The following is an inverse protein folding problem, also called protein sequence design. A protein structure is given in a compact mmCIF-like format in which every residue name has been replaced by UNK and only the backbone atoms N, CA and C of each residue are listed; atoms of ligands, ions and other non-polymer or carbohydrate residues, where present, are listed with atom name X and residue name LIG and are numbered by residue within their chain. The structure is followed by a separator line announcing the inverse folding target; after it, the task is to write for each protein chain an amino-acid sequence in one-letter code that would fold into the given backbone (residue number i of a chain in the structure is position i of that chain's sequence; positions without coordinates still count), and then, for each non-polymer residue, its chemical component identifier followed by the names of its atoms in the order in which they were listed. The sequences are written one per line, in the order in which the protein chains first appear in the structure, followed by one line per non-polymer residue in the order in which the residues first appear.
data_IF_971984427662
#
_entry.id   IF_971984427662
#
_cell.length_a   1.000
_cell.length_b   1.000
_cell.length_c   1.000
_cell.angle_alpha   90.00
_cell.angle_beta   90.00
_cell.angle_gamma   90.00
#
_symmetry.space_group_name_H-M   'P 1'
#
loop_
_entity.id
_entity.type
_entity.pdbx_description
1 polymer ?
#
# COMPACT_ATOMS: atom_id res chain seq x y z
N UNK A 1 14.74 -0.50 -1.84
CA UNK A 1 14.45 -1.81 -0.92
C UNK A 1 13.35 -0.78 0.59
N UNK A 2 12.35 -1.78 0.68
CA UNK A 2 11.85 -1.65 1.62
C UNK A 2 11.45 -2.39 2.97
N UNK A 3 11.11 -2.02 4.35
CA UNK A 3 11.73 -2.61 5.07
C UNK A 3 11.19 -4.16 5.52
N UNK A 4 10.45 -4.31 4.68
CA UNK A 4 9.80 -5.77 4.68
C UNK A 4 10.59 -6.85 3.21
N UNK A 5 11.30 -6.17 2.08
CA UNK A 5 12.43 -6.80 2.16
C UNK A 5 13.52 -6.80 2.42
N UNK A 6 14.18 -8.06 2.91
CA UNK A 6 15.01 -8.36 3.38
C UNK A 6 16.53 -8.44 2.57
N UNK A 7 17.58 -8.59 3.35
CA UNK A 7 18.84 -8.71 1.83
C UNK A 7 18.87 -9.82 1.33
N UNK A 8 18.53 -10.70 1.76
CA UNK A 8 18.28 -12.42 0.47
C UNK A 8 17.07 -12.22 -0.13
N UNK A 9 16.15 -11.39 0.31
CA UNK A 9 14.79 -11.22 -0.82
C UNK A 9 15.31 -10.30 -2.24
N UNK A 10 15.14 -10.90 -3.13
CA UNK A 10 15.21 -10.08 -4.53
C UNK A 10 13.66 -8.87 -4.67
N UNK A 11 14.07 -7.80 -4.80
CA UNK A 11 12.79 -6.85 -4.64
C UNK A 11 12.58 -6.10 -5.84
N UNK A 12 10.99 -5.41 -5.94
CA UNK A 12 10.60 -4.68 -7.79
C UNK A 12 10.03 -3.50 -6.83
N UNK A 13 9.84 -2.56 -7.26
CA UNK A 13 8.80 -1.27 -6.79
C UNK A 13 7.37 -1.68 -7.32
N UNK A 14 6.34 -1.47 -6.90
CA UNK A 14 4.84 -1.67 -6.68
C UNK A 14 4.35 -0.72 -7.99
N UNK A 15 3.79 -1.44 -8.81
CA UNK A 15 2.89 -0.48 -10.48
C UNK A 15 1.65 -0.47 -9.97
N UNK A 16 0.59 0.27 -10.86
CA UNK A 16 -0.24 0.64 -10.58
C UNK A 16 -1.44 -0.96 -11.23
N UNK A 17 -2.39 -1.42 -10.51
CA UNK A 17 -2.84 -2.34 -10.84
C UNK A 17 -2.33 -3.69 -10.38
N UNK A 18 -1.51 -3.83 -9.50
CA UNK A 18 -0.40 -5.07 -9.08
C UNK A 18 -1.68 -5.76 -8.09
N UNK A 19 -1.48 -6.60 -8.71
CA UNK A 19 -2.30 -7.52 -7.56
C UNK A 19 -1.22 -8.22 -6.17
N UNK A 20 -1.51 -7.84 -5.57
CA UNK A 20 -0.61 -8.00 -4.10
C UNK A 20 -1.53 -9.48 -3.28
N UNK A 21 -0.29 -10.16 -2.71
CA UNK A 21 -0.50 -11.27 -1.54
C UNK A 21 0.27 -10.34 -0.26
N UNK A 22 -0.78 -10.72 0.88
CA UNK A 22 0.52 -10.36 1.94
C UNK A 22 0.83 -11.62 2.33
N UNK A 23 2.65 -12.06 2.44
CA UNK A 23 3.59 -13.31 2.60
C UNK A 23 4.39 -13.28 3.36
N UNK A 24 4.84 -14.41 3.95
CA UNK A 24 5.68 -14.42 4.56
C UNK A 24 7.16 -15.44 3.85
N UNK A 25 8.42 -14.61 3.76
CA UNK A 25 9.35 -14.70 2.82
C UNK A 25 9.74 -16.18 3.13
N UNK A 26 10.32 -17.09 2.71
CA UNK A 26 11.29 -18.40 3.00
C UNK A 26 11.96 -17.66 3.85
N UNK A 27 12.42 -18.75 5.30
CA UNK A 27 13.39 -18.32 5.85
C UNK A 27 13.44 -17.07 6.78
N UNK A 28 12.44 -16.43 6.73
CA UNK A 28 12.00 -14.93 7.32
C UNK A 28 11.15 -15.26 8.28
N UNK A 29 10.91 -14.41 9.49
CA UNK A 29 9.78 -13.54 9.92
C UNK A 29 8.95 -12.53 9.99
N UNK A 30 9.53 -11.99 8.64
CA UNK A 30 8.48 -11.35 8.38
C UNK A 30 8.13 -11.12 7.36
N UNK A 31 6.64 -10.48 6.97
CA UNK A 31 5.63 -10.40 6.82
C UNK A 31 5.78 -9.33 5.37
N UNK A 32 5.73 -9.11 4.26
CA UNK A 32 5.38 -8.07 3.28
C UNK A 32 4.57 -8.65 2.61
N UNK A 33 4.55 -8.25 0.92
CA UNK A 33 3.50 -8.40 -0.11
C UNK A 33 4.37 -8.65 -1.49
N UNK A 34 3.89 -9.48 -1.87
CA UNK A 34 4.85 -10.38 -3.37
C UNK A 34 3.27 -10.86 -4.75
N UNK A 35 3.75 -10.99 -5.36
CA UNK A 35 2.40 -10.93 -6.35
C UNK A 35 2.14 -13.06 -6.42
N UNK A 36 1.24 -13.50 -6.85
CA UNK A 36 0.83 -14.75 -6.89
C UNK A 36 2.15 -15.30 -7.78
N UNK A 37 2.43 -14.66 -8.84
CA UNK A 37 2.99 -15.22 -10.22
C UNK A 37 4.48 -15.29 -9.33
N UNK A 38 4.79 -14.54 -8.57
CA UNK A 38 6.53 -14.28 -8.63
C UNK A 38 6.23 -14.35 -7.03
N UNK A 39 6.03 -15.27 -5.74
CA UNK A 39 6.17 -15.16 -4.68
C UNK A 39 7.30 -15.19 -3.92
N UNK A 40 8.84 -15.12 -4.43
CA UNK A 40 10.14 -15.24 -3.81
C UNK A 40 10.40 -13.94 -4.29
N UNK A 41 9.81 -12.62 -5.06
CA UNK A 41 10.14 -11.19 -5.13
C UNK A 41 9.32 -10.63 -3.91
N UNK A 42 9.97 -9.44 -3.28
CA UNK A 42 9.01 -8.76 -2.38
C UNK A 42 8.35 -7.41 -3.66
N UNK A 43 7.24 -7.14 -3.09
CA UNK A 43 6.59 -5.64 -4.11
C UNK A 43 6.74 -4.78 -3.13
N UNK A 44 7.63 -3.92 -3.54
CA UNK A 44 8.00 -2.73 -2.42
C UNK A 44 7.09 -1.31 -2.71
N UNK A 45 6.65 -0.95 -1.53
CA UNK A 45 4.83 0.15 -1.36
C UNK A 45 6.40 1.41 -1.15
N UNK A 46 5.81 2.29 -2.17
CA UNK A 46 5.94 4.10 -1.77
C UNK A 46 5.45 4.38 -0.88
N UNK A 47 5.59 5.30 0.40
CA UNK A 47 4.74 6.15 0.77
C UNK A 47 3.43 6.84 0.24
N UNK A 48 2.01 6.61 0.53
CA UNK A 48 1.30 7.43 -0.45
C UNK A 48 0.49 6.11 -1.13
N UNK A 49 1.32 5.23 -1.58
CA UNK A 49 0.44 4.18 -2.47
C UNK A 49 -1.04 3.37 -1.88
N UNK A 50 -1.78 3.82 -2.32
CA UNK A 50 -3.45 3.22 -2.08
C UNK A 50 -3.31 1.49 -2.50
N UNK A 51 -4.31 1.11 -1.56
CA UNK A 51 -4.67 -0.37 -1.80
C UNK A 51 -6.03 -0.57 -1.43
N UNK A 52 -6.54 -1.25 -2.53
CA UNK A 52 -7.64 -2.57 -2.52
C UNK A 52 -7.85 -3.48 -1.92
N UNK A 53 -8.03 -4.17 -0.45
CA UNK A 53 -8.24 -5.09 -0.51
C UNK A 53 -9.83 -6.26 -0.83
N UNK A 54 -9.08 -7.09 -1.14
CA UNK A 54 -10.63 -7.97 -1.96
C UNK A 54 -11.73 -8.55 -1.15
N UNK A 55 -11.51 -8.41 0.40
CA UNK A 55 -12.12 -8.79 1.72
C UNK A 55 -11.69 -8.63 2.47
N UNK A 56 -12.71 -8.93 4.03
CA UNK A 56 -11.78 -8.33 5.26
C UNK A 56 -10.53 -8.74 5.51
N UNK A 57 -9.70 -7.30 5.69
CA UNK A 57 -8.50 -7.54 6.59
C UNK A 57 -8.22 -8.29 7.87
N UNK A 58 -7.43 -8.95 7.74
CA UNK A 58 -7.10 -9.48 9.31
C UNK A 58 -5.70 -9.59 9.69
N UNK A 59 -5.40 -9.38 10.67
CA UNK A 59 -4.24 -8.89 11.47
C UNK A 59 -3.77 -9.80 12.32
N UNK A 60 -2.87 -10.51 13.26
CA UNK A 60 -2.16 -11.31 13.87
C UNK A 60 -2.73 -10.68 15.05
N UNK A 61 -3.69 -11.16 16.07
CA UNK A 61 -3.84 -11.06 16.98
C UNK A 61 -3.47 -12.13 18.44
N UNK A 62 -3.46 -12.12 19.75
CA UNK A 62 -2.86 -12.89 20.87
C UNK A 62 -3.10 -13.80 20.85
N UNK A 63 -5.16 -14.37 20.78
CA UNK A 63 -5.67 -15.49 20.50
C UNK A 63 -6.34 -15.88 19.02
N UNK A 64 -6.57 -14.94 18.22
CA UNK A 64 -7.70 -15.10 17.34
C UNK A 64 -7.08 -13.30 16.29
N UNK A 65 -7.58 -13.89 15.17
CA UNK A 65 -7.09 -12.96 14.10
C UNK A 65 -8.38 -11.96 14.03
N UNK A 66 -7.96 -10.69 14.31
CA UNK A 66 -8.84 -9.34 14.39
C UNK A 66 -9.39 -8.85 12.88
N UNK A 67 -10.19 -8.39 13.07
CA UNK A 67 -10.94 -7.80 11.59
C UNK A 67 -10.42 -6.38 11.80
N UNK A 68 -9.80 -5.65 10.70
CA UNK A 68 -9.49 -3.90 10.54
C UNK A 68 -10.78 -3.69 10.35
N UNK A 69 -11.75 -3.82 9.46
CA UNK A 69 -13.21 -3.57 9.36
C UNK A 69 -13.26 -1.84 8.27
N UNK A 70 -12.12 -1.84 7.52
CA UNK A 70 -12.07 -1.39 6.22
C UNK A 70 -11.48 -1.78 5.12
N UNK A 71 -11.27 -2.22 4.06
CA UNK A 71 -10.88 -2.24 2.86
C UNK A 71 -10.04 -1.26 2.10
N UNK A 72 -9.95 -0.57 1.96
CA UNK A 72 -9.14 0.80 1.53
C UNK A 72 -8.15 1.06 2.45
N UNK A 73 -7.04 1.28 2.07
CA UNK A 73 -5.54 1.78 2.91
C UNK A 73 -4.58 2.64 2.01
N UNK A 74 -3.53 3.41 2.80
CA UNK A 74 -2.97 3.66 2.34
C UNK A 74 -1.51 3.80 3.21
N UNK A 75 -0.55 3.13 1.75
CA UNK A 75 0.31 2.58 2.37
C UNK A 75 1.57 4.36 3.24
N UNK A 76 1.91 3.48 4.06
CA UNK A 76 2.88 4.92 5.00
C UNK A 76 4.28 4.13 5.55
N UNK A 77 4.66 5.15 6.06
CA UNK A 77 5.97 4.81 7.55
C UNK A 77 5.68 5.35 8.92
N UNK A 78 6.05 4.61 9.80
CA UNK A 78 5.52 5.03 11.23
C UNK A 78 6.74 4.87 11.90
N UNK A 79 6.65 5.13 13.39
CA UNK A 79 8.02 5.14 14.16
C UNK A 79 9.15 5.50 13.56
N UNK A 80 9.83 6.46 12.97
CA UNK A 80 10.79 6.07 11.78
C UNK A 80 11.82 6.52 12.96
N UNK A 81 11.86 7.18 13.80
CA UNK A 81 12.78 7.18 14.96
C UNK A 81 13.09 6.23 15.79
N UNK A 82 12.48 4.87 15.86
CA UNK A 82 12.88 3.81 15.92
C UNK A 82 13.50 2.40 15.51
N UNK A 83 15.07 2.41 15.40
CA UNK A 83 16.03 2.08 14.59
C UNK A 83 15.63 0.21 14.68
N UNK A 84 15.12 -0.19 15.59
CA UNK A 84 14.75 -1.51 15.62
C UNK A 84 13.19 -2.25 15.06
N UNK A 85 12.63 -1.35 15.06
CA UNK A 85 11.18 -1.54 15.03
C UNK A 85 10.70 -1.99 13.12
N UNK A 86 9.72 -2.21 12.99
CA UNK A 86 8.97 -1.94 11.12
C UNK A 86 8.73 -0.91 11.11
N UNK A 87 8.76 -0.22 10.20
CA UNK A 87 8.17 1.43 9.90
C UNK A 87 7.14 1.16 8.85
N UNK A 88 7.15 0.08 7.94
CA UNK A 88 6.18 -0.20 6.67
C UNK A 88 4.63 -0.16 7.36
N UNK A 89 3.72 0.47 6.67
CA UNK A 89 1.96 0.29 7.71
C UNK A 89 1.53 0.82 6.80
N UNK A 90 -0.17 0.13 7.27
CA UNK A 90 -1.19 0.39 6.31
C UNK A 90 -2.04 1.37 7.55
N UNK A 91 -2.59 2.75 6.54
CA UNK A 91 -3.29 3.53 7.06
C UNK A 91 -4.86 2.89 6.53
N UNK A 92 -5.46 3.01 7.25
CA UNK A 92 -7.17 2.23 6.57
C UNK A 92 -7.91 3.61 6.67
N UNK A 93 -9.08 3.29 5.67
CA UNK A 93 -9.82 4.25 5.90
C UNK A 93 -10.83 4.50 7.08
N UNK A 94 -11.05 3.52 7.74
CA UNK A 94 -11.65 3.93 9.16
C UNK A 94 -10.41 4.54 10.32
N UNK A 95 -8.94 4.90 9.85
CA UNK A 95 -8.45 5.63 10.66
C UNK A 95 -7.57 4.84 11.55
N UNK A 96 -8.21 3.13 11.33
CA UNK A 96 -6.87 2.29 12.13
C UNK A 96 -5.45 2.20 11.21
N UNK A 97 -4.20 2.79 11.91
CA UNK A 97 -2.79 2.01 11.22
C UNK A 97 -2.53 1.06 11.77
N UNK A 98 -1.96 0.06 11.03
CA UNK A 98 -1.94 -1.37 11.21
C UNK A 98 -0.26 -1.70 10.68
N UNK A 99 0.66 -2.17 11.31
CA UNK A 99 2.22 -2.46 10.39
C UNK A 99 1.74 -3.83 9.58
N UNK A 100 2.42 -3.45 8.41
CA UNK A 100 2.69 -4.76 7.34
C UNK A 100 3.00 -6.26 8.09
N UNK A 101 3.64 -6.28 8.88
CA UNK A 101 4.31 -7.22 9.61
C UNK A 101 3.09 -8.09 10.38
N UNK A 102 1.76 -7.28 10.81
CA UNK A 102 0.96 -8.17 11.44
C UNK A 102 -0.21 -7.68 10.55
N UNK A 103 -0.15 -7.63 9.17
CA UNK A 103 -0.77 -8.62 8.59
C UNK A 103 -1.12 -10.06 8.41
N UNK A 104 -2.24 -10.96 8.64
CA UNK A 104 -2.26 -12.31 7.84
C UNK A 104 -1.70 -12.21 6.68
N UNK A 105 -1.61 -13.54 6.34
CA UNK A 105 -0.78 -13.95 5.03
C UNK A 105 -1.93 -14.49 3.93
N UNK A 106 -1.94 -14.50 3.00
CA UNK A 106 -2.90 -14.98 1.76
C UNK A 106 -4.16 -13.71 1.61
N UNK A 107 -3.76 -12.50 2.06
CA UNK A 107 -4.78 -11.56 1.55
C UNK A 107 -4.46 -10.60 0.78
N UNK A 108 -5.37 -10.16 -0.71
CA UNK A 108 -5.00 -10.22 -2.10
C UNK A 108 -5.66 -8.69 -1.60
N UNK A 109 -4.80 -8.03 -2.29
CA UNK A 109 -5.01 -6.65 -2.65
C UNK A 109 -4.44 -5.84 -3.74
N UNK A 110 -5.30 -4.84 -4.56
CA UNK A 110 -4.99 -4.41 -5.43
C UNK A 110 -4.60 -2.73 -5.54
N UNK A 111 -3.38 -2.89 -6.07
CA UNK A 111 -2.82 -1.16 -6.18
C UNK A 111 -3.54 -0.17 -7.05
N UNK A 112 -4.53 1.01 -6.35
CA UNK A 112 -5.36 1.77 -6.87
C UNK A 112 -4.41 2.70 -7.84
N UNK A 113 -3.35 3.18 -6.92
CA UNK A 113 -2.37 4.27 -6.85
C UNK A 113 -1.28 4.26 -6.70
N UNK A 114 -0.83 4.79 -7.45
CA UNK A 114 1.25 5.19 -6.66
C UNK A 114 1.48 6.73 -6.03
N UNK A 115 1.86 6.95 -5.18
CA UNK A 115 2.14 8.43 -4.72
C UNK A 115 1.78 9.55 -5.95
N UNK A 116 1.25 10.67 -6.14
CA UNK A 116 1.49 11.83 -6.91
C UNK A 116 3.38 12.08 -6.63
N UNK A 117 3.74 12.62 -7.55
CA UNK A 117 5.34 12.91 -7.78
C UNK A 117 4.81 14.32 -7.64
N UNK A 118 5.31 15.28 -6.34
CA UNK A 118 5.44 16.45 -5.92
C UNK A 118 5.61 17.35 -6.97
N UNK A 119 6.29 17.04 -8.17
CA UNK A 119 6.73 17.99 -9.20
C UNK A 119 5.41 18.50 -10.21
N UNK A 120 4.50 16.75 -9.81
CA UNK A 120 2.86 17.40 -10.94
C UNK A 120 2.19 17.94 -10.23
N UNK A 121 2.22 19.37 -9.30
CA UNK A 121 0.80 20.22 -9.01
C UNK A 121 0.13 20.46 -10.16
N UNK A 122 -0.90 20.17 -10.54
CA UNK A 122 -1.41 20.60 -11.30
C UNK A 122 -1.87 22.34 -12.23
N UNK A 123 -0.87 22.66 -12.76
CA UNK A 123 -1.33 24.00 -13.45
C UNK A 123 -2.65 23.91 -14.23
N UNK A 124 -3.99 23.52 -13.29
CA UNK A 124 -5.17 24.01 -13.41
C UNK A 124 -5.50 25.48 -14.00
N UNK A 125 -5.00 25.43 -15.51
CA UNK A 125 -5.39 26.55 -16.49
C UNK A 125 -7.05 26.62 -16.22
N UNK A 126 -7.95 27.92 -16.01
CA UNK A 126 -9.05 28.16 -15.94
C UNK A 126 -9.43 28.02 -17.45
N UNK A 127 -10.45 27.09 -17.89
CA UNK A 127 -11.03 27.27 -19.13
C UNK A 127 -12.19 28.37 -19.35
N UNK A 128 -11.76 29.06 -19.59
CA UNK A 128 -12.68 30.25 -19.85
C UNK A 128 -13.58 29.68 -21.20
N UNK A 129 -15.22 29.50 -20.61
CA UNK A 129 -15.97 29.28 -21.81
C UNK A 129 -16.43 30.73 -22.72
N UNK A 130 -15.93 31.51 -23.64
CA UNK A 130 -16.85 32.35 -24.10
C UNK A 130 -18.52 32.22 -24.58
N UNK A 131 -19.13 32.40 -23.95
CA UNK A 131 -20.50 32.66 -24.76
C UNK A 131 -20.67 33.37 -25.47
N UNK A 132 -20.61 33.10 -26.93
CA UNK A 132 -21.09 33.99 -28.12
C UNK A 132 -22.70 34.04 -27.85
N UNK A 133 -23.12 35.07 -27.67
CA UNK A 133 -24.38 35.91 -27.68
C UNK A 133 -24.49 36.24 -29.57
N UNK A 134 -25.30 35.45 -29.71
CA UNK A 134 -25.68 36.18 -31.25
C UNK A 134 -26.65 37.29 -31.44
N UNK A 135 -26.56 37.98 -31.88
CA UNK A 135 -27.74 39.00 -32.19
C UNK A 135 -28.25 38.90 -33.40
N UNK A 136 -29.45 39.59 -33.09
CA UNK A 136 -30.56 39.19 -33.89
C UNK A 136 -30.76 40.95 -35.20
#
# INVERSE_FOLDING_TARGET
MCDYSLHTVSSRDAKIDDVLVSCRFPGTETRGFSTKDDPLTAVCLRPGTELAFEGDVRIKGLFFRRKVGAHLARFRQVDTNKPTEHHDALEFSNGRIVKVTDLAAGQRARVLQMPADPATKRTSTPVTIELRATQL
#
